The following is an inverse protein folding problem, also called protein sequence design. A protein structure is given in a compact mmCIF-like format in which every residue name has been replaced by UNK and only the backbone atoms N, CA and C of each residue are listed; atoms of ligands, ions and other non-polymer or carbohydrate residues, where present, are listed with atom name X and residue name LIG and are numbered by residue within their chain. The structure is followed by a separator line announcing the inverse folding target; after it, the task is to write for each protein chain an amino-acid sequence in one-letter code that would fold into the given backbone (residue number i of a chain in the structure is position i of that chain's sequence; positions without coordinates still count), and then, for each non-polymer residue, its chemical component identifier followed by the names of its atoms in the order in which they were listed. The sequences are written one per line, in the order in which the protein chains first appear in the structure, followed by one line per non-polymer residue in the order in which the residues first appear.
data_IF_450623341355
#
_entry.id   IF_450623341355
#
_cell.length_a   1.000
_cell.length_b   1.000
_cell.length_c   1.000
_cell.angle_alpha   90.00
_cell.angle_beta   90.00
_cell.angle_gamma   90.00
#
_symmetry.space_group_name_H-M   'P 1'
#
loop_
_entity.id
_entity.type
_entity.pdbx_description
1 polymer ?
#
# COMPACT_ATOMS: atom_id res chain seq x y z
N UNK A 1 15.04 6.70 55.12
CA UNK A 1 15.24 7.82 53.91
C UNK A 1 16.48 7.93 53.24
N UNK A 2 16.77 6.28 52.53
CA UNK A 2 17.99 6.48 51.79
C UNK A 2 17.84 5.38 50.48
N UNK A 3 16.72 5.22 50.48
CA UNK A 3 15.92 4.24 49.04
C UNK A 3 15.00 5.14 48.25
N UNK A 4 14.84 6.00 47.82
CA UNK A 4 13.77 7.22 47.59
C UNK A 4 15.00 8.21 46.50
N UNK A 5 16.15 8.76 47.26
CA UNK A 5 17.23 9.65 45.55
C UNK A 5 17.97 8.68 45.04
N UNK A 6 18.14 7.51 44.83
CA UNK A 6 18.86 6.62 44.15
C UNK A 6 18.34 6.04 43.14
N UNK A 7 17.09 6.39 43.11
CA UNK A 7 16.14 5.70 42.06
C UNK A 7 15.45 7.32 40.94
N UNK A 8 15.76 8.28 41.35
CA UNK A 8 15.15 9.75 40.64
C UNK A 8 17.07 9.50 40.06
N UNK A 9 17.99 9.83 40.54
CA UNK A 9 19.22 9.47 39.93
C UNK A 9 19.11 8.81 39.01
N UNK A 10 18.93 7.54 38.72
CA UNK A 10 18.91 6.44 37.38
C UNK A 10 18.14 6.80 36.31
N UNK A 11 17.00 7.71 36.96
CA UNK A 11 15.76 7.81 36.13
C UNK A 11 15.94 9.41 34.87
N UNK A 12 16.78 10.11 35.46
CA UNK A 12 17.38 11.51 35.35
C UNK A 12 18.77 10.78 34.33
N UNK A 13 19.64 10.17 34.66
CA UNK A 13 20.45 9.58 33.80
C UNK A 13 19.93 8.58 32.51
N UNK A 14 18.92 7.86 32.19
CA UNK A 14 18.53 7.17 31.31
C UNK A 14 17.59 8.34 30.38
N UNK A 15 17.14 9.43 30.66
CA UNK A 15 16.34 10.54 29.65
C UNK A 15 17.77 11.20 28.78
N UNK A 16 18.84 11.44 29.50
CA UNK A 16 20.40 12.16 28.77
C UNK A 16 20.65 11.17 27.20
N UNK A 17 20.51 9.88 27.32
CA UNK A 17 21.02 9.54 26.52
C UNK A 17 20.09 9.31 25.20
N UNK A 18 18.74 9.62 25.59
CA UNK A 18 17.68 9.66 23.92
C UNK A 18 17.65 11.19 23.08
N UNK A 19 18.57 11.87 23.97
CA UNK A 19 18.63 13.19 23.11
C UNK A 19 19.88 13.01 22.16
N UNK A 20 20.93 12.22 22.47
CA UNK A 20 21.84 11.80 20.58
C UNK A 20 20.97 11.50 19.42
N UNK A 21 20.50 12.36 19.24
CA UNK A 21 19.86 12.01 17.64
C UNK A 21 21.53 11.48 16.73
N UNK A 22 21.47 10.68 16.01
CA UNK A 22 22.35 10.27 15.68
C UNK A 22 22.96 11.09 14.57
N UNK A 23 23.97 12.01 14.64
CA UNK A 23 24.05 13.22 13.75
C UNK A 23 24.32 12.16 12.64
N UNK A 24 23.55 12.13 11.68
CA UNK A 24 23.78 11.22 9.98
C UNK A 24 24.81 11.81 9.64
N UNK A 25 25.65 11.24 8.97
CA UNK A 25 26.66 11.85 8.45
C UNK A 25 26.36 12.23 7.11
N UNK A 26 26.87 13.27 6.57
CA UNK A 26 26.34 14.63 5.95
C UNK A 26 27.45 14.28 5.03
N UNK A 27 26.82 14.16 3.32
CA UNK A 27 27.51 13.77 2.22
C UNK A 27 28.71 14.72 2.26
N UNK A 28 30.50 14.40 2.22
CA UNK A 28 31.52 15.31 2.29
C UNK A 28 32.17 14.93 1.32
N UNK A 29 33.08 15.53 0.11
CA UNK A 29 34.09 15.70 -0.56
C UNK A 29 34.58 14.27 -0.46
N UNK A 30 35.61 13.94 0.94
CA UNK A 30 36.36 12.53 1.27
C UNK A 30 35.28 11.67 0.99
N UNK A 31 34.44 11.46 1.61
CA UNK A 31 33.53 10.24 1.28
C UNK A 31 33.11 10.25 0.13
N UNK A 32 33.05 10.68 -0.89
CA UNK A 32 32.31 10.58 -2.09
C UNK A 32 33.56 10.42 -2.92
N UNK A 33 35.00 10.74 -2.23
CA UNK A 33 36.00 10.32 -3.48
C UNK A 33 36.32 8.75 -3.10
N UNK A 34 36.46 8.36 -1.23
CA UNK A 34 36.66 7.62 -0.96
C UNK A 34 35.72 6.28 -1.37
N UNK A 35 34.57 6.41 -1.70
CA UNK A 35 33.16 5.76 -2.49
C UNK A 35 33.76 5.39 -3.48
N UNK A 36 33.99 6.54 -4.67
CA UNK A 36 34.30 6.78 -5.73
C UNK A 36 35.52 5.49 -6.28
N UNK A 37 36.59 5.86 -5.24
CA UNK A 37 37.77 4.96 -5.58
C UNK A 37 37.95 3.66 -5.30
N UNK A 38 36.63 3.08 -4.29
CA UNK A 38 36.12 2.08 -4.51
C UNK A 38 35.42 1.27 -5.02
N UNK A 39 34.36 1.88 -6.12
CA UNK A 39 33.34 1.59 -6.89
C UNK A 39 34.88 1.26 -8.23
N UNK A 40 35.80 2.17 -8.59
CA UNK A 40 36.28 1.74 -9.50
C UNK A 40 37.21 0.68 -9.52
N UNK A 41 38.12 0.30 -7.96
CA UNK A 41 38.43 -0.48 -7.79
C UNK A 41 37.99 -2.06 -7.50
N UNK A 42 36.07 -1.95 -7.58
CA UNK A 42 35.94 -3.01 -7.89
C UNK A 42 35.18 -3.26 -9.10
N UNK A 43 35.43 -2.38 -10.03
CA UNK A 43 34.33 -2.26 -11.07
C UNK A 43 35.48 -3.37 -12.09
N UNK A 44 35.17 -4.49 -12.51
CA UNK A 44 35.67 -5.69 -13.15
C UNK A 44 36.12 -5.01 -14.82
N UNK A 45 35.95 -3.74 -15.12
CA UNK A 45 36.59 -3.77 -16.43
C UNK A 45 37.64 -2.30 -16.06
N UNK A 46 37.89 -2.03 -14.91
CA UNK A 46 38.90 -1.29 -14.50
C UNK A 46 40.06 -2.43 -14.40
N UNK A 47 41.16 -2.11 -15.56
CA UNK A 47 42.20 -3.43 -15.29
C UNK A 47 43.68 -2.59 -14.38
N UNK A 48 43.47 -0.83 -14.16
CA UNK A 48 44.83 -0.57 -13.42
C UNK A 48 44.02 0.90 -12.79
N UNK A 49 44.03 1.19 -12.05
CA UNK A 49 43.14 2.30 -10.65
C UNK A 49 44.28 2.24 -9.46
N UNK A 50 45.67 3.26 -9.95
CA UNK A 50 46.56 3.25 -8.81
C UNK A 50 46.59 4.65 -8.69
N UNK A 51 46.40 5.23 -7.24
CA UNK A 51 46.06 6.36 -6.95
C UNK A 51 47.91 7.07 -7.03
N UNK A 52 48.36 8.16 -7.91
CA UNK A 52 49.83 8.75 -7.84
C UNK A 52 49.78 9.91 -7.21
N UNK A 53 48.93 10.81 -6.87
CA UNK A 53 48.92 11.57 -6.08
C UNK A 53 47.27 11.99 -5.56
N UNK A 54 47.41 13.00 -4.77
CA UNK A 54 45.27 13.46 -4.78
C UNK A 54 44.99 13.63 -5.61
N UNK A 55 43.75 13.36 -6.32
CA UNK A 55 43.27 13.21 -7.22
C UNK A 55 43.50 12.98 -8.60
N UNK A 56 44.68 12.56 -8.11
CA UNK A 56 45.17 11.77 -9.49
C UNK A 56 45.37 10.55 -9.54
N UNK A 57 45.61 9.27 -10.53
CA UNK A 57 45.45 8.10 -10.76
C UNK A 57 46.11 7.74 -12.08
N UNK A 58 46.70 6.50 -12.17
CA UNK A 58 47.08 6.16 -13.04
C UNK A 58 45.68 4.89 -13.51
N UNK A 59 45.39 5.31 -14.35
CA UNK A 59 44.16 4.59 -15.09
C UNK A 59 44.16 3.78 -16.12
N UNK A 60 43.53 2.43 -16.73
CA UNK A 60 43.33 1.47 -17.51
C UNK A 60 42.32 0.94 -17.36
N UNK A 61 41.47 0.57 -18.86
CA UNK A 61 40.00 -0.25 -18.77
C UNK A 61 39.72 -0.49 -20.21
N UNK A 62 39.28 -1.73 -20.44
CA UNK A 62 38.65 -2.64 -20.91
C UNK A 62 37.15 -1.74 -21.28
N UNK A 63 36.58 -0.81 -21.05
CA UNK A 63 35.13 0.06 -21.71
C UNK A 63 35.89 0.51 -23.02
N UNK A 64 36.91 0.78 -23.33
CA UNK A 64 37.77 1.44 -24.51
C UNK A 64 39.37 1.66 -24.46
N UNK A 65 39.75 2.18 -25.79
CA UNK A 65 41.37 1.99 -25.42
C UNK A 65 41.96 2.83 -25.08
N UNK A 66 42.16 3.22 -23.76
CA UNK A 66 42.93 3.98 -23.06
C UNK A 66 43.71 3.91 -21.64
N UNK A 67 44.88 3.86 -21.67
CA UNK A 67 46.02 3.95 -20.69
C UNK A 67 46.58 5.54 -20.90
N UNK A 68 46.58 5.38 -19.25
CA UNK A 68 46.95 7.09 -19.08
C UNK A 68 46.74 7.40 -17.91
N UNK A 69 46.75 8.96 -17.36
CA UNK A 69 46.49 9.51 -16.10
C UNK A 69 45.30 9.69 -16.31
N UNK A 70 44.26 9.67 -15.14
CA UNK A 70 42.92 10.14 -14.78
C UNK A 70 43.16 10.99 -13.41
N UNK A 71 42.65 12.24 -13.81
CA UNK A 71 42.08 13.58 -12.39
C UNK A 71 41.13 14.09 -11.93
N UNK A 72 40.56 13.78 -10.95
CA UNK A 72 39.39 14.46 -10.52
C UNK A 72 39.67 16.20 -10.58
N UNK A 73 38.36 16.72 -11.68
CA UNK A 73 38.66 18.19 -11.76
C UNK A 73 37.24 18.76 -10.82
N UNK A 74 36.10 17.99 -10.76
CA UNK A 74 35.20 18.86 -9.79
C UNK A 74 34.11 17.57 -9.13
N UNK A 75 33.69 17.83 -8.01
CA UNK A 75 32.85 17.36 -7.15
C UNK A 75 31.64 18.21 -7.22
N UNK A 76 30.28 17.38 -7.32
CA UNK A 76 28.97 17.81 -7.38
C UNK A 76 28.18 16.86 -6.96
N UNK A 77 27.34 17.53 -5.65
CA UNK A 77 26.65 16.84 -4.88
C UNK A 77 25.76 17.68 -4.59
N UNK A 78 23.99 16.87 -4.40
CA UNK A 78 23.11 17.81 -4.50
C UNK A 78 22.01 16.38 -3.98
N UNK A 79 20.79 17.27 -3.56
CA UNK A 79 19.36 16.16 -3.01
C UNK A 79 19.04 16.26 -4.72
N UNK A 80 18.42 15.09 -4.96
CA UNK A 80 17.98 14.57 -6.03
C UNK A 80 16.42 15.27 -6.38
N UNK A 81 15.49 16.11 -5.49
CA UNK A 81 14.42 16.62 -5.84
C UNK A 81 13.42 15.65 -6.05
N UNK A 82 11.97 15.60 -4.77
CA UNK A 82 10.78 15.11 -4.87
C UNK A 82 10.83 13.89 -3.75
N UNK A 83 9.83 14.15 -3.46
CA UNK A 83 9.15 12.53 -2.34
C UNK A 83 9.45 11.90 -2.73
N UNK A 84 9.55 10.93 -3.24
CA UNK A 84 9.88 9.66 -3.33
C UNK A 84 11.58 9.20 -3.36
N UNK A 85 12.27 10.33 -3.26
CA UNK A 85 13.85 10.36 -3.14
C UNK A 85 14.39 11.36 -2.24
N UNK A 86 13.96 11.82 -1.36
CA UNK A 86 14.16 13.28 -0.37
C UNK A 86 15.16 12.24 0.39
N UNK A 87 15.38 10.80 0.74
CA UNK A 87 16.30 9.96 1.56
C UNK A 87 17.79 9.98 0.55
N UNK A 88 17.91 10.23 -0.22
CA UNK A 88 19.12 10.27 -1.13
C UNK A 88 19.39 11.50 -1.86
N UNK A 89 20.82 11.78 -1.98
CA UNK A 89 21.59 12.80 -2.73
C UNK A 89 22.66 12.48 -3.64
N UNK A 90 22.30 12.86 -4.63
CA UNK A 90 23.52 12.50 -6.10
C UNK A 90 24.62 12.89 -5.83
N UNK A 91 25.39 12.34 -6.12
CA UNK A 91 27.12 12.54 -6.13
C UNK A 91 27.89 12.32 -7.32
N UNK A 92 28.29 13.31 -7.97
CA UNK A 92 29.30 13.45 -9.38
C UNK A 92 29.99 13.86 -9.26
N UNK A 93 31.33 12.66 -9.54
CA UNK A 93 32.76 13.21 -9.64
C UNK A 93 33.17 13.30 -10.47
N UNK A 94 33.54 14.60 -11.30
CA UNK A 94 33.90 14.85 -12.74
C UNK A 94 35.80 14.68 -13.08
N UNK A 95 35.42 13.47 -13.91
CA UNK A 95 36.75 13.07 -14.12
C UNK A 95 37.46 14.22 -15.57
N UNK A 96 38.75 13.88 -15.72
CA UNK A 96 39.57 14.24 -16.92
C UNK A 96 40.52 13.07 -16.93
N UNK A 97 40.65 12.46 -18.24
CA UNK A 97 41.24 11.76 -19.11
C UNK A 97 42.46 12.46 -19.29
N UNK A 98 43.83 12.27 -19.17
CA UNK A 98 45.09 12.91 -19.85
C UNK A 98 45.06 12.50 -21.32
N UNK A 99 45.24 13.64 -22.00
CA UNK A 99 45.79 12.75 -23.10
C UNK A 99 44.87 12.15 -24.27
N UNK A 100 42.94 11.96 -23.72
CA UNK A 100 42.15 11.22 -23.97
C UNK A 100 41.99 11.86 -25.60
N UNK A 101 41.75 11.15 -26.92
CA UNK A 101 41.64 11.37 -27.78
C UNK A 101 39.76 12.00 -27.97
N UNK A 102 39.22 13.09 -28.26
CA UNK A 102 37.83 13.36 -28.56
C UNK A 102 37.37 12.08 -29.95
N UNK A 103 37.93 11.51 -30.41
CA UNK A 103 37.73 10.96 -31.74
C UNK A 103 37.51 9.40 -31.02
N UNK A 104 38.28 9.12 -30.10
CA UNK A 104 37.70 8.01 -29.42
C UNK A 104 36.17 8.03 -28.84
N UNK A 105 35.74 9.07 -28.33
CA UNK A 105 34.27 9.09 -27.92
C UNK A 105 33.54 9.00 -28.67
N UNK A 106 33.90 9.35 -30.01
CA UNK A 106 32.76 9.33 -31.17
C UNK A 106 32.86 7.90 -31.66
N UNK A 107 34.07 6.80 -31.10
CA UNK A 107 33.85 5.54 -31.62
C UNK A 107 33.82 4.68 -30.83
N UNK A 108 33.62 5.17 -29.51
CA UNK A 108 33.21 4.57 -28.22
C UNK A 108 32.24 4.95 -27.07
N UNK A 109 31.61 5.81 -28.30
CA UNK A 109 30.77 6.65 -26.95
C UNK A 109 29.52 6.38 -25.98
N UNK A 110 29.45 4.81 -26.62
CA UNK A 110 28.37 4.14 -25.55
C UNK A 110 29.20 3.67 -24.76
N UNK A 111 30.41 2.79 -24.92
CA UNK A 111 31.29 2.40 -23.66
C UNK A 111 31.85 3.19 -22.76
N UNK A 112 32.13 4.25 -23.41
CA UNK A 112 32.54 5.37 -22.71
C UNK A 112 31.28 5.97 -21.76
N UNK A 113 30.19 6.20 -22.13
CA UNK A 113 29.27 6.70 -21.64
C UNK A 113 28.78 5.44 -19.72
N UNK A 114 29.03 4.11 -20.57
CA UNK A 114 28.72 3.09 -19.83
C UNK A 114 29.86 3.26 -18.28
N UNK A 115 30.98 3.91 -19.04
CA UNK A 115 32.19 4.25 -17.75
C UNK A 115 31.83 5.72 -16.96
N UNK A 116 31.31 6.28 -17.65
CA UNK A 116 30.93 7.61 -17.00
C UNK A 116 30.08 7.54 -15.79
N UNK A 117 28.93 6.75 -16.39
CA UNK A 117 28.00 6.40 -15.52
C UNK A 117 28.48 5.97 -14.15
N UNK A 118 29.64 5.41 -13.79
CA UNK A 118 30.27 4.60 -12.82
C UNK A 118 30.72 5.85 -11.93
N UNK A 119 30.74 7.22 -12.78
CA UNK A 119 31.40 8.43 -11.46
C UNK A 119 30.18 8.94 -10.90
N UNK A 120 29.25 7.90 -10.99
CA UNK A 120 27.84 8.59 -10.24
C UNK A 120 27.76 7.68 -9.20
N UNK A 121 27.39 8.55 -7.72
CA UNK A 121 27.05 7.78 -6.44
C UNK A 121 25.63 8.60 -5.62
N UNK A 122 25.17 7.14 -4.92
CA UNK A 122 23.56 8.04 -4.60
C UNK A 122 24.15 7.59 -3.15
N UNK A 123 24.42 8.96 -2.08
CA UNK A 123 24.08 8.77 -0.66
C UNK A 123 22.39 8.26 0.01
N UNK A 124 22.98 7.86 0.87
CA UNK A 124 21.80 6.94 1.53
C UNK A 124 21.52 7.92 2.72
N UNK A 125 20.76 8.90 3.19
CA UNK A 125 21.21 9.74 4.21
C UNK A 125 20.79 8.75 5.55
N UNK A 126 20.05 8.20 5.10
CA UNK A 126 19.59 6.61 6.26
C UNK A 126 20.86 6.26 6.78
N UNK A 127 21.32 5.63 5.89
CA UNK A 127 21.72 4.50 5.99
C UNK A 127 23.65 4.36 6.07
N UNK A 128 23.49 6.66 6.09
CA UNK A 128 24.94 6.83 5.73
C UNK A 128 25.91 5.97 4.88
N UNK A 129 25.64 6.51 3.86
CA UNK A 129 26.64 5.16 2.86
C UNK A 129 26.08 5.54 1.43
N UNK A 130 27.55 5.81 0.38
CA UNK A 130 27.44 5.93 -0.98
C UNK A 130 26.93 4.34 -1.70
N UNK A 131 26.17 4.74 -2.32
CA UNK A 131 25.51 3.27 -3.06
C UNK A 131 25.55 3.84 -4.78
N UNK A 132 26.53 2.47 -5.42
CA UNK A 132 26.51 2.58 -6.74
C UNK A 132 25.22 2.88 -7.54
N UNK A 133 25.14 3.05 -8.60
CA UNK A 133 23.23 3.27 -9.24
C UNK A 133 22.99 1.83 -9.48
N UNK A 134 23.62 0.80 -9.24
CA UNK A 134 23.30 -0.53 -9.36
C UNK A 134 22.08 -0.85 -8.02
N UNK A 135 23.21 -0.40 -7.25
CA UNK A 135 23.10 -0.80 -5.06
C UNK A 135 21.30 0.40 -4.71
N UNK A 136 21.69 1.62 -5.65
CA UNK A 136 20.58 2.54 -6.03
C UNK A 136 19.34 1.70 -6.02
N UNK A 137 19.05 1.58 -7.54
CA UNK A 137 17.99 1.16 -8.46
C UNK A 137 17.48 -0.20 -7.54
N UNK A 138 18.90 -1.26 -6.87
CA UNK A 138 17.99 -2.03 -6.04
C UNK A 138 17.45 -1.66 -4.45
N UNK A 139 18.17 -0.69 -4.19
CA UNK A 139 16.99 -0.33 -2.80
C UNK A 139 16.08 0.68 -2.91
N UNK A 140 15.96 1.11 -4.14
CA UNK A 140 14.65 1.75 -4.70
C UNK A 140 13.56 0.88 -4.81
N UNK A 141 13.75 -0.09 -5.90
CA UNK A 141 12.62 -0.81 -5.99
C UNK A 141 12.79 -2.11 -4.59
N UNK A 142 13.37 -2.40 -3.77
CA UNK A 142 12.81 -2.77 -2.12
C UNK A 142 11.66 -2.10 -1.57
N UNK A 143 12.40 -0.42 -1.46
CA UNK A 143 11.24 0.06 -0.72
C UNK A 143 10.39 0.63 -1.60
N UNK A 144 9.98 0.78 -2.89
CA UNK A 144 8.35 0.17 -3.50
C UNK A 144 7.88 -0.59 -3.18
N UNK A 145 8.74 -2.06 -3.25
CA UNK A 145 7.84 -3.27 -2.93
C UNK A 145 7.42 -3.14 -1.36
N UNK A 146 7.94 -2.46 -0.94
CA UNK A 146 7.82 -2.50 0.85
C UNK A 146 6.15 -2.38 1.44
N UNK A 147 6.65 -0.76 0.47
CA UNK A 147 5.81 0.47 0.47
C UNK A 147 4.37 -0.03 0.09
N UNK A 148 4.47 -0.79 -1.17
CA UNK A 148 2.88 -1.50 -1.66
C UNK A 148 2.43 -2.46 -1.25
N UNK A 149 3.64 -3.54 0.09
CA UNK A 149 2.70 -4.65 0.64
C UNK A 149 2.00 -3.50 1.98
N UNK A 150 2.99 -2.52 2.24
CA UNK A 150 2.36 -1.82 3.71
C UNK A 150 0.82 -1.38 3.21
N UNK A 151 0.62 -0.86 2.02
CA UNK A 151 -0.51 -0.20 1.21
C UNK A 151 -1.61 -0.98 1.07
N UNK A 152 -1.48 -2.32 0.75
CA UNK A 152 -2.45 -3.70 0.71
C UNK A 152 -3.04 -3.67 1.83
N UNK A 153 -1.90 -3.79 3.24
CA UNK A 153 -2.92 -3.93 4.23
C UNK A 153 -3.66 -3.23 5.30
N UNK A 154 -3.17 -1.85 5.16
CA UNK A 154 -3.81 -0.74 5.03
C UNK A 154 -5.14 -0.91 4.59
N UNK A 155 -4.84 -0.83 3.43
CA UNK A 155 -6.23 -0.60 2.57
C UNK A 155 -7.21 -1.38 2.50
N UNK A 156 -6.47 -2.44 2.83
CA UNK A 156 -7.58 -3.98 3.00
C UNK A 156 -8.31 -4.20 3.99
N UNK A 157 -7.65 -3.36 5.42
CA UNK A 157 -8.09 -3.12 6.64
C UNK A 157 -9.69 -2.56 6.64
N UNK A 158 -9.71 -1.12 5.91
CA UNK A 158 -10.79 -0.41 5.99
C UNK A 158 -12.13 -1.15 5.21
N UNK A 159 -11.04 -1.98 3.99
CA UNK A 159 -12.63 -2.74 3.04
C UNK A 159 -13.24 -3.89 4.13
N UNK A 160 -12.42 -4.63 4.95
CA UNK A 160 -12.45 -5.58 5.46
C UNK A 160 -13.77 -5.17 6.83
N UNK A 161 -13.57 -4.09 7.48
CA UNK A 161 -14.45 -3.30 8.33
C UNK A 161 -15.47 -2.62 7.90
N UNK A 162 -15.54 -2.38 6.70
CA UNK A 162 -16.96 -2.25 5.74
C UNK A 162 -17.23 -3.30 5.45
N UNK A 163 -17.18 -4.48 4.88
CA UNK A 163 -17.81 -5.41 4.39
C UNK A 163 -18.35 -6.17 5.39
N UNK A 164 -17.49 -6.23 7.26
CA UNK A 164 -18.60 -6.99 8.19
C UNK A 164 -19.85 -6.07 8.30
N UNK A 165 -19.51 -4.73 8.45
CA UNK A 165 -20.44 -3.67 8.98
C UNK A 165 -21.61 -3.73 7.68
N UNK A 166 -21.41 -4.18 6.33
CA UNK A 166 -22.80 -4.81 5.23
C UNK A 166 -22.98 -5.95 6.32
N UNK A 167 -22.38 -6.71 6.28
CA UNK A 167 -22.93 -8.15 6.66
C UNK A 167 -23.75 -8.14 7.74
N UNK A 168 -23.08 -7.57 9.26
CA UNK A 168 -23.86 -7.77 10.48
C UNK A 168 -25.20 -6.82 9.72
N UNK A 169 -25.28 -5.61 9.11
CA UNK A 169 -26.68 -4.99 8.96
C UNK A 169 -27.94 -6.05 7.71
N UNK A 170 -27.16 -6.69 6.98
CA UNK A 170 -28.04 -7.59 6.58
C UNK A 170 -28.52 -8.57 7.20
N UNK A 171 -27.43 -9.06 8.16
CA UNK A 171 -28.29 -9.96 8.99
C UNK A 171 -29.82 -9.73 10.34
N UNK A 172 -29.39 -8.13 10.35
CA UNK A 172 -30.30 -7.43 11.53
C UNK A 172 -31.75 -7.65 10.23
N UNK A 173 -31.17 -7.13 8.86
CA UNK A 173 -32.53 -6.97 8.06
C UNK A 173 -33.38 -8.05 7.83
N UNK A 174 -32.36 -8.94 7.46
CA UNK A 174 -33.04 -10.71 7.57
C UNK A 174 -34.33 -11.15 8.57
N UNK A 175 -33.30 -10.89 9.79
CA UNK A 175 -34.09 -11.08 11.23
C UNK A 175 -35.74 -10.64 11.59
N UNK A 176 -35.48 -9.24 10.84
CA UNK A 176 -36.32 -8.51 11.52
C UNK A 176 -37.57 -8.81 9.94
N UNK A 177 -37.13 -8.95 8.78
CA UNK A 177 -38.27 -9.28 7.55
C UNK A 177 -39.24 -10.72 8.18
N UNK A 178 -37.91 -11.78 9.09
CA UNK A 178 -38.94 -12.93 9.17
C UNK A 178 -40.36 -12.75 10.20
N UNK A 179 -39.90 -11.84 11.31
CA UNK A 179 -40.59 -11.73 12.12
C UNK A 179 -42.12 -10.88 11.79
N UNK A 180 -41.92 -9.75 10.22
CA UNK A 180 -42.98 -9.33 9.84
C UNK A 180 -43.70 -9.91 8.70
N UNK A 181 -42.87 -11.37 8.66
CA UNK A 181 -43.66 -12.50 7.61
C UNK A 181 -44.37 -13.08 8.43
N UNK A 182 -43.87 -13.14 9.37
CA UNK A 182 -44.82 -14.97 9.98
C UNK A 182 -45.86 -14.36 10.78
N UNK A 183 -45.97 -12.39 11.20
CA UNK A 183 -46.69 -12.16 11.55
C UNK A 183 -48.13 -11.74 10.48
N UNK A 184 -47.94 -11.28 9.14
CA UNK A 184 -48.71 -10.90 7.83
C UNK A 184 -49.41 -12.07 7.73
N UNK A 185 -48.23 -13.87 7.93
CA UNK A 185 -49.68 -15.28 7.54
C UNK A 185 -49.94 -15.43 8.96
N UNK A 186 -49.85 -15.40 9.56
CA UNK A 186 -50.96 -15.45 11.34
C UNK A 186 -52.47 -14.51 11.26
N UNK A 187 -52.18 -13.35 10.54
CA UNK A 187 -52.95 -12.67 10.35
C UNK A 187 -53.69 -13.21 8.68
N UNK A 188 -53.27 -13.65 7.65
CA UNK A 188 -53.99 -14.07 6.58
C UNK A 188 -54.77 -15.53 7.37
N UNK A 189 -54.22 -16.15 7.65
CA UNK A 189 -54.64 -18.11 8.51
C UNK A 189 -55.84 -17.05 9.25
N UNK A 190 -56.13 -16.31 9.86
CA UNK A 190 -57.27 -15.71 10.96
C UNK A 190 -58.06 -14.88 9.78
N UNK A 191 -57.67 -14.57 8.76
CA UNK A 191 -58.65 -13.84 7.55
C UNK A 191 -59.25 -14.76 7.14
N UNK A 192 -58.80 -16.27 6.44
CA UNK A 192 -58.83 -17.04 5.49
C UNK A 192 -59.73 -18.13 6.82
N UNK A 193 -59.92 -18.38 8.04
CA UNK A 193 -60.67 -18.62 9.13
C UNK A 193 -62.00 -18.09 9.29
N UNK A 194 -61.68 -16.55 9.01
CA UNK A 194 -63.12 -15.82 8.99
C UNK A 194 -64.02 -15.56 7.74
N UNK A 195 -63.40 -15.68 6.62
CA UNK A 195 -63.92 -16.50 5.24
C UNK A 195 -64.80 -17.55 5.38
N UNK A 196 -64.01 -18.38 6.06
CA UNK A 196 -64.82 -19.91 5.89
C UNK A 196 -66.10 -19.63 7.24
N UNK A 197 -65.67 -18.76 8.14
CA UNK A 197 -67.23 -18.35 9.09
C UNK A 197 -68.57 -17.88 8.23
N UNK A 198 -68.06 -17.34 7.49
CA UNK A 198 -68.54 -16.35 6.64
C UNK A 198 -69.20 -17.40 5.92
N UNK A 199 -68.57 -18.22 4.44
CA UNK A 199 -69.26 -18.82 3.82
C UNK A 199 -70.57 -20.30 4.40
N UNK A 200 -69.98 -20.86 5.27
CA UNK A 200 -70.98 -21.48 6.39
C UNK A 200 -72.32 -20.47 6.61
N UNK A 201 -72.22 -19.38 7.11
CA UNK A 201 -73.24 -18.90 7.66
C UNK A 201 -74.38 -18.00 6.38
N UNK A 202 -73.55 -17.86 5.46
CA UNK A 202 -73.87 -17.64 3.88
C UNK A 202 -74.54 -19.15 3.15
N UNK A 203 -74.49 -20.32 3.62
CA UNK A 203 -74.71 -21.55 3.27
C UNK A 203 -76.23 -21.92 4.43
N UNK A 204 -75.99 -21.77 5.29
CA UNK A 204 -76.94 -22.01 6.58
C UNK A 204 -78.61 -20.59 6.05
N UNK A 205 -77.93 -19.40 6.03
CA UNK A 205 -79.25 -18.39 5.63
C UNK A 205 -79.43 -18.71 4.01
N UNK A 206 -79.14 -19.72 3.21
CA UNK A 206 -79.73 -20.29 1.76
C UNK A 206 -80.33 -21.22 2.07
N UNK A 207 -80.36 -22.46 2.96
CA UNK A 207 -80.77 -23.25 3.54
C UNK A 207 -82.04 -23.02 4.40
N UNK A 208 -82.19 -22.04 5.26
CA UNK A 208 -83.48 -21.40 5.88
C UNK A 208 -84.44 -20.60 4.71
N UNK A 209 -83.99 -20.01 4.04
CA UNK A 209 -83.98 -19.43 2.93
C UNK A 209 -85.23 -20.39 1.76
N UNK A 210 -84.57 -21.52 1.39
CA UNK A 210 -84.92 -22.66 0.83
C UNK A 210 -86.18 -23.49 1.49
N UNK A 211 -85.92 -23.64 3.22
CA UNK A 211 -87.06 -24.39 3.91
C UNK A 211 -88.43 -23.07 3.87
N UNK A 212 -87.77 -21.78 4.04
CA UNK A 212 -89.23 -20.78 4.29
C UNK A 212 -89.53 -21.12 3.16
N UNK A 213 -89.12 -20.67 1.45
CA UNK A 213 -90.03 -21.44 0.25
C UNK A 213 -90.78 -22.01 0.58
N UNK A 214 -90.29 -23.29 1.14
CA UNK A 214 -91.40 -24.60 0.51
C UNK A 214 -92.26 -24.48 1.57
N UNK A 215 -92.35 -23.93 2.78
CA UNK A 215 -93.30 -23.68 3.51
C UNK A 215 -94.24 -22.80 3.22
N UNK A 216 -93.95 -21.83 2.44
CA UNK A 216 -94.76 -20.71 1.63
C UNK A 216 -95.89 -21.87 0.45
N UNK A 217 -95.46 -22.43 -0.11
CA UNK A 217 -95.32 -23.30 -0.89
C UNK A 217 -96.84 -24.48 -0.38
N UNK A 218 -96.33 -24.66 0.33
CA UNK A 218 -97.32 -25.88 1.39
C UNK A 218 -98.37 -24.68 1.80
N UNK A 219 -98.46 -23.48 2.69
CA UNK A 219 -99.14 -22.97 2.98
C UNK A 219 -100.52 -22.31 1.71
N UNK A 220 -99.59 -21.94 0.36
CA UNK A 220 -100.02 -21.49 -0.89
C UNK A 220 -101.18 -22.70 -1.43
N UNK A 221 -100.66 -24.08 -1.15
CA UNK A 221 -101.46 -25.25 -1.43
C UNK A 221 -102.89 -25.51 -0.78
N UNK A 222 -102.45 -25.53 0.90
CA UNK A 222 -103.33 -25.44 1.78
C UNK A 222 -104.60 -24.29 1.23
N UNK A 223 -104.00 -23.39 1.07
CA UNK A 223 -105.14 -22.27 1.15
C UNK A 223 -105.67 -22.17 -0.53
N UNK A 224 -105.50 -23.04 -1.69
CA UNK A 224 -106.11 -22.85 -2.29
C UNK A 224 -106.71 -24.33 -2.40
N UNK A 225 -106.28 -25.16 -1.80
CA UNK A 225 -107.68 -26.12 -1.46
C UNK A 225 -109.05 -26.52 -0.45
N UNK A 226 -109.02 -25.19 -0.01
CA UNK A 226 -109.94 -24.92 1.18
C UNK A 226 -110.86 -23.50 0.09
N UNK A 227 -110.60 -23.48 -1.44
CA UNK A 227 -111.44 -22.18 -1.38
C UNK A 227 -112.28 -22.90 -2.88
#
# INVERSE_FOLDING_TARGET
MLRLTSLVVLCVSAMISMLASPVFAQPTDDSLIQAWEKQQKADPKTIVFEKLKDRQYKFRTSYFPYEGELSIKNLVYGDLGGDADSDYSLGAVQVELSGFDKNLVKQYGYSYSLWDNTNTLYFDKKNSKWLSTKEYASSITKRAASRQKQSWWVSNLSNFALITICVIALIIVIRKNKTYMNTALTKQEEGLAKYDKAVKQTEKALQLSEETNNLLKEILVVLKSKS
#
